data_IF_435713225678
#
_entry.id   IF_435713225678
#
_cell.length_a   1.000
_cell.length_b   1.000
_cell.length_c   1.000
_cell.angle_alpha   90.00
_cell.angle_beta   90.00
_cell.angle_gamma   90.00
#
_symmetry.space_group_name_H-M   'P 1'
#
loop_
_entity.id
_entity.type
_entity.pdbx_description
1 polymer ?
#
# COMPACT_ATOMS: atom_id res chain seq x y z
N UNK A 1 -17.11 -20.02 -40.20
CA UNK A 1 -15.48 -20.13 -39.39
C UNK A 1 -14.77 -19.20 -39.54
N UNK A 2 -14.68 -18.18 -38.42
CA UNK A 2 -13.70 -17.01 -38.13
C UNK A 2 -12.76 -17.28 -37.09
N UNK A 3 -11.66 -17.91 -37.30
CA UNK A 3 -10.88 -17.87 -36.65
C UNK A 3 -10.15 -16.74 -35.60
N UNK A 4 -10.26 -16.49 -34.17
CA UNK A 4 -10.12 -15.63 -33.55
C UNK A 4 -8.55 -16.31 -32.58
N UNK A 5 -7.66 -15.61 -32.98
CA UNK A 5 -6.55 -15.64 -32.77
C UNK A 5 -6.39 -14.46 -31.57
N UNK A 6 -6.49 -15.15 -30.48
CA UNK A 6 -6.39 -15.04 -29.11
C UNK A 6 -4.76 -15.02 -28.97
N UNK A 7 -4.34 -13.80 -29.24
CA UNK A 7 -2.45 -13.40 -29.01
C UNK A 7 -2.66 -13.41 -27.43
N UNK A 8 -1.50 -13.46 -26.89
CA UNK A 8 -0.96 -13.96 -25.64
C UNK A 8 -0.53 -12.18 -25.07
N UNK A 9 -1.92 -11.74 -24.82
CA UNK A 9 -1.63 -10.35 -24.31
C UNK A 9 -1.28 -10.09 -23.16
N UNK A 10 -0.10 -10.76 -22.51
CA UNK A 10 0.62 -10.74 -21.10
C UNK A 10 0.45 -8.98 -20.96
N UNK A 11 0.01 -8.39 -21.01
CA UNK A 11 -0.49 -7.21 -20.25
C UNK A 11 -1.99 -6.95 -19.39
N UNK A 12 -1.91 -6.70 -17.87
CA UNK A 12 -2.99 -6.58 -18.26
C UNK A 12 -2.82 -4.28 -17.52
N UNK A 13 -3.69 -4.04 -18.38
CA UNK A 13 -3.56 -2.24 -18.71
C UNK A 13 -4.54 -1.78 -18.05
N UNK A 14 -5.21 -2.91 -16.87
CA UNK A 14 -5.99 -2.08 -15.83
C UNK A 14 -6.21 -2.80 -14.53
N UNK A 15 -5.18 -2.76 -13.43
CA UNK A 15 -5.16 -2.93 -12.43
C UNK A 15 -4.48 -1.44 -11.88
N UNK A 16 -5.77 -1.31 -11.17
CA UNK A 16 -5.59 -0.27 -10.51
C UNK A 16 -5.42 0.97 -10.39
N UNK A 17 -6.41 2.09 -10.81
CA UNK A 17 -6.51 3.62 -10.51
C UNK A 17 -6.87 4.24 -9.92
N UNK A 18 -6.85 4.35 -8.33
CA UNK A 18 -7.68 5.97 -8.03
C UNK A 18 -6.26 6.60 -8.36
N UNK A 19 -6.75 7.81 -8.31
CA UNK A 19 -6.26 8.89 -9.10
C UNK A 19 -4.64 8.78 -8.84
N UNK A 20 -3.96 9.17 -10.02
CA UNK A 20 -2.23 8.37 -10.58
C UNK A 20 -1.41 8.62 -9.40
N UNK A 21 -0.87 8.20 -8.47
CA UNK A 21 0.45 8.64 -7.40
C UNK A 21 1.51 9.22 -7.87
N UNK A 22 1.97 10.46 -6.86
CA UNK A 22 3.22 10.92 -7.51
C UNK A 22 4.35 10.10 -8.01
N UNK A 23 3.97 8.43 -7.55
CA UNK A 23 5.04 8.08 -8.30
C UNK A 23 5.22 7.26 -9.76
N UNK A 24 4.02 7.15 -9.94
CA UNK A 24 3.56 7.03 -11.71
C UNK A 24 3.98 8.22 -12.67
N UNK A 25 3.83 9.71 -11.84
CA UNK A 25 4.58 10.32 -12.74
C UNK A 25 5.74 10.56 -12.56
N UNK A 26 6.58 10.32 -11.34
CA UNK A 26 8.08 9.81 -11.31
C UNK A 26 8.60 8.99 -12.59
N UNK A 27 8.09 7.70 -12.38
CA UNK A 27 8.40 6.75 -12.68
C UNK A 27 8.34 6.02 -14.17
N UNK A 28 6.96 6.99 -14.68
CA UNK A 28 6.56 6.82 -15.97
C UNK A 28 6.71 7.67 -17.18
N UNK A 29 6.62 8.57 -16.85
CA UNK A 29 6.62 10.24 -17.19
C UNK A 29 8.46 10.44 -17.91
N UNK A 30 8.07 10.19 -19.20
CA UNK A 30 9.49 11.06 -19.73
C UNK A 30 9.32 12.81 -19.71
N UNK A 31 8.28 13.46 -20.11
CA UNK A 31 8.55 14.66 -19.46
C UNK A 31 7.31 14.80 -18.59
N UNK A 32 7.66 16.17 -17.18
CA UNK A 32 6.22 16.70 -16.78
C UNK A 32 6.53 17.85 -16.68
N UNK A 33 5.10 18.54 -16.39
CA UNK A 33 4.51 20.12 -16.64
C UNK A 33 3.72 20.27 -15.87
N UNK A 34 3.94 21.43 -15.30
CA UNK A 34 2.74 22.53 -14.53
C UNK A 34 1.87 23.04 -15.69
N UNK A 35 0.97 22.43 -16.06
CA UNK A 35 0.00 22.86 -17.14
C UNK A 35 -1.42 23.65 -16.77
N UNK A 36 -2.29 24.04 -18.07
CA UNK A 36 -3.51 24.83 -17.79
C UNK A 36 -4.40 23.41 -19.08
N UNK A 37 -5.50 22.99 -18.70
CA UNK A 37 -6.30 22.10 -19.83
C UNK A 37 -7.32 23.29 -20.33
N UNK A 38 -6.84 23.73 -21.29
CA UNK A 38 -7.52 24.80 -22.76
C UNK A 38 -8.73 24.21 -22.99
N UNK A 39 -8.34 22.89 -23.63
CA UNK A 39 -9.53 21.94 -24.47
C UNK A 39 -9.44 20.95 -23.77
N UNK A 40 -11.03 20.05 -24.03
CA UNK A 40 -11.16 18.73 -23.92
C UNK A 40 -12.52 18.91 -24.77
N UNK A 41 -12.10 17.26 -25.37
CA UNK A 41 -12.83 16.62 -26.33
C UNK A 41 -12.77 15.22 -26.27
N UNK A 42 -14.16 14.81 -26.45
CA UNK A 42 -14.67 13.56 -26.39
C UNK A 42 -14.14 12.62 -27.27
N UNK A 43 -13.12 11.58 -27.08
CA UNK A 43 -12.73 11.11 -28.23
C UNK A 43 -13.10 9.63 -28.32
N UNK A 44 -14.11 8.95 -29.20
CA UNK A 44 -14.53 7.99 -29.62
C UNK A 44 -14.20 7.69 -30.56
N UNK A 45 -13.15 7.05 -30.78
CA UNK A 45 -12.58 6.17 -32.18
C UNK A 45 -12.07 4.94 -31.64
N UNK A 46 -12.71 3.94 -32.13
CA UNK A 46 -12.40 2.71 -31.82
C UNK A 46 -13.01 1.85 -30.68
N UNK A 47 -11.94 0.95 -29.88
CA UNK A 47 -12.99 0.37 -28.82
C UNK A 47 -12.40 0.85 -27.34
N UNK A 48 -12.06 1.68 -27.70
CA UNK A 48 -11.96 3.00 -26.33
C UNK A 48 -12.00 4.47 -25.98
N UNK A 49 -12.97 4.24 -25.38
CA UNK A 49 -13.78 5.66 -25.08
C UNK A 49 -12.35 6.48 -23.83
N UNK A 50 -12.42 7.78 -24.37
CA UNK A 50 -10.93 8.56 -23.60
C UNK A 50 -11.45 9.68 -24.47
N UNK A 51 -10.49 11.11 -23.85
CA UNK A 51 -10.73 12.36 -24.21
C UNK A 51 -9.57 12.72 -24.34
N UNK A 52 -9.49 13.53 -25.32
CA UNK A 52 -8.47 14.41 -25.99
C UNK A 52 -8.46 15.43 -25.42
N UNK A 53 -6.99 15.67 -24.60
CA UNK A 53 -7.16 17.31 -23.54
C UNK A 53 -6.05 18.23 -24.42
N UNK A 54 -6.19 19.46 -24.61
CA UNK A 54 -5.09 20.08 -25.19
C UNK A 54 -4.70 20.96 -23.89
N UNK A 55 -3.23 20.79 -23.76
CA UNK A 55 -2.59 21.79 -22.60
C UNK A 55 -1.77 22.74 -23.09
N UNK A 56 -1.76 23.90 -22.24
CA UNK A 56 -0.61 24.90 -22.61
C UNK A 56 0.48 24.88 -20.95
N UNK A 57 1.72 24.27 -21.30
CA UNK A 57 2.68 24.07 -20.36
C UNK A 57 3.09 25.65 -19.79
N UNK A 58 3.24 25.71 -18.44
CA UNK A 58 3.03 26.73 -17.70
C UNK A 58 4.14 26.79 -17.39
N UNK A 59 4.74 25.88 -16.81
CA UNK A 59 6.34 25.48 -16.39
C UNK A 59 6.84 24.09 -17.05
N UNK A 60 8.00 23.53 -17.00
CA UNK A 60 8.80 22.27 -17.11
C UNK A 60 8.92 21.63 -15.82
N UNK A 61 8.85 20.69 -15.40
CA UNK A 61 9.47 20.07 -14.62
C UNK A 61 10.57 19.49 -14.60
N UNK A 62 10.53 18.56 -15.60
CA UNK A 62 11.39 17.90 -16.42
C UNK A 62 11.27 17.08 -17.67
N UNK A 63 12.49 17.11 -18.72
CA UNK A 63 12.23 16.67 -20.07
C UNK A 63 12.26 17.71 -21.26
N UNK A 64 11.94 17.40 -21.95
CA UNK A 64 10.97 18.39 -23.17
C UNK A 64 9.42 18.25 -23.42
N UNK A 65 9.29 19.14 -23.33
CA UNK A 65 7.62 19.74 -23.95
C UNK A 65 7.24 20.91 -24.49
N UNK A 66 6.87 20.92 -25.69
CA UNK A 66 5.97 22.11 -26.66
C UNK A 66 5.58 22.79 -25.70
N UNK A 67 5.54 24.14 -26.00
CA UNK A 67 4.64 25.29 -25.00
C UNK A 67 2.75 25.05 -24.85
N UNK A 68 2.24 24.04 -25.95
CA UNK A 68 1.17 23.49 -25.91
C UNK A 68 1.33 21.81 -26.56
N UNK A 69 0.78 20.99 -25.95
CA UNK A 69 0.71 20.19 -26.62
C UNK A 69 -0.99 19.26 -26.17
N UNK A 70 -1.39 18.55 -27.12
CA UNK A 70 -2.49 17.43 -27.27
C UNK A 70 -1.73 15.88 -26.56
N UNK A 71 -2.72 15.82 -25.75
CA UNK A 71 -2.38 14.42 -24.71
C UNK A 71 -3.79 13.55 -24.67
N UNK A 72 -3.97 12.21 -24.94
CA UNK A 72 -4.99 11.35 -24.69
C UNK A 72 -5.24 10.39 -23.35
N UNK A 73 -6.27 10.32 -22.06
CA UNK A 73 -6.04 9.54 -21.44
C UNK A 73 -7.60 8.57 -21.72
N UNK A 74 -7.58 7.56 -21.33
CA UNK A 74 -8.79 6.43 -21.53
C UNK A 74 -9.78 7.03 -20.42
N UNK A 75 -11.03 7.14 -19.93
CA UNK A 75 -11.93 6.98 -18.96
C UNK A 75 -11.77 6.14 -18.12
N UNK A 76 -11.64 4.85 -18.92
CA UNK A 76 -11.48 3.92 -17.75
C UNK A 76 -10.47 3.57 -16.98
N UNK A 77 -9.55 4.51 -17.45
CA UNK A 77 -8.33 4.61 -16.38
C UNK A 77 -8.22 5.93 -16.10
N UNK A 78 -8.53 7.02 -16.30
CA UNK A 78 -8.36 8.31 -14.76
C UNK A 78 -9.53 8.71 -14.71
N UNK A 79 -10.86 8.09 -15.30
CA UNK A 79 -12.20 8.84 -14.89
C UNK A 79 -12.25 9.79 -15.83
N UNK A 80 -13.50 10.56 -14.71
CA UNK A 80 -13.32 12.24 -15.52
C UNK A 80 -12.38 13.19 -14.74
N UNK A 81 -11.54 12.50 -13.80
CA UNK A 81 -10.49 13.26 -12.80
C UNK A 81 -9.61 14.43 -12.92
N UNK A 82 -9.77 14.90 -14.94
CA UNK A 82 -8.67 16.23 -14.77
C UNK A 82 -9.62 17.06 -13.69
N UNK A 83 -9.78 17.73 -12.75
CA UNK A 83 -10.22 18.07 -12.11
C UNK A 83 -9.55 19.21 -11.93
N UNK A 84 -9.97 20.64 -12.29
CA UNK A 84 -8.62 21.62 -11.92
C UNK A 84 -8.31 22.26 -13.55
N UNK A 85 -7.91 23.52 -13.68
CA UNK A 85 -7.14 24.39 -14.03
C UNK A 85 -6.15 24.50 -14.23
N UNK A 86 -5.20 24.25 -13.07
CA UNK A 86 -3.84 23.83 -12.73
C UNK A 86 -3.21 22.50 -12.50
N UNK A 87 -2.58 22.01 -13.22
CA UNK A 87 -2.27 20.39 -12.82
C UNK A 87 -0.67 20.50 -13.55
N UNK A 88 -0.09 19.82 -12.36
CA UNK A 88 1.30 18.64 -12.85
C UNK A 88 0.55 17.52 -13.65
N UNK A 89 1.06 17.58 -14.61
CA UNK A 89 0.93 16.43 -15.86
C UNK A 89 2.33 16.21 -16.33
N UNK A 90 2.24 14.40 -15.94
CA UNK A 90 3.18 13.55 -16.93
C UNK A 90 3.01 13.04 -17.81
N UNK A 91 3.71 13.00 -19.12
CA UNK A 91 3.65 12.92 -20.03
C UNK A 91 4.52 10.92 -20.40
N UNK A 92 4.27 10.65 -21.74
CA UNK A 92 4.82 10.27 -22.17
C UNK A 92 4.59 9.34 -23.92
N UNK A 93 5.47 9.29 -24.57
CA UNK A 93 5.21 9.23 -25.99
C UNK A 93 4.73 7.77 -26.31
N UNK A 94 3.53 7.85 -26.93
CA UNK A 94 2.86 6.33 -27.58
C UNK A 94 3.49 5.68 -28.80
N UNK A 95 3.63 4.51 -28.62
CA UNK A 95 4.76 3.63 -29.46
C UNK A 95 3.32 3.81 -30.89
N UNK A 96 4.28 2.88 -31.52
CA UNK A 96 3.57 2.92 -32.85
C UNK A 96 2.35 1.88 -32.89
N UNK A 97 2.24 0.93 -31.94
CA UNK A 97 0.94 0.08 -32.34
C UNK A 97 -0.30 0.87 -31.04
N UNK A 98 0.14 1.77 -29.89
CA UNK A 98 -0.39 2.83 -29.34
C UNK A 98 -1.26 3.74 -30.30
N UNK A 99 -0.55 4.45 -30.90
CA UNK A 99 -1.06 5.33 -31.60
C UNK A 99 -1.76 4.82 -33.07
N UNK A 100 -1.57 3.59 -33.77
CA UNK A 100 -2.56 3.27 -34.86
C UNK A 100 -3.87 2.58 -33.61
N UNK A 101 -3.73 1.86 -32.38
CA UNK A 101 -4.84 1.84 -31.64
C UNK A 101 -6.01 2.66 -31.07
N UNK A 102 -5.16 3.98 -31.04
CA UNK A 102 -5.59 5.15 -30.42
C UNK A 102 -5.97 6.20 -31.21
N UNK A 103 -5.66 5.60 -32.29
CA UNK A 103 -5.95 6.97 -33.53
C UNK A 103 -5.35 8.29 -33.60
N UNK A 104 -3.84 8.44 -32.71
CA UNK A 104 -3.26 9.27 -32.44
C UNK A 104 -2.17 9.74 -33.46
N UNK A 105 -2.66 10.94 -33.26
CA UNK A 105 -1.28 11.96 -34.12
C UNK A 105 0.13 12.05 -33.78
N UNK A 106 0.69 12.19 -34.60
CA UNK A 106 2.33 12.29 -34.31
C UNK A 106 3.05 12.64 -32.95
N UNK A 107 2.45 13.47 -32.73
CA UNK A 107 2.80 14.88 -31.88
C UNK A 107 1.76 14.36 -30.41
N UNK A 108 1.09 13.64 -30.68
CA UNK A 108 0.46 13.05 -29.66
C UNK A 108 0.86 12.57 -28.28
N UNK A 109 0.18 13.04 -27.24
CA UNK A 109 1.37 12.16 -25.92
C UNK A 109 -0.06 11.42 -25.27
N UNK A 110 0.63 10.32 -24.56
CA UNK A 110 -0.58 9.93 -23.14
C UNK A 110 -0.24 10.40 -22.20
N UNK A 111 -1.02 10.52 -21.23
CA UNK A 111 -1.36 10.91 -19.85
C UNK A 111 -0.66 9.64 -19.21
N UNK A 112 0.54 10.14 -18.23
CA UNK A 112 1.36 9.05 -17.26
C UNK A 112 0.82 9.41 -16.09
N UNK A 113 0.17 10.57 -15.80
CA UNK A 113 -0.54 11.03 -14.36
C UNK A 113 -1.19 12.49 -14.27
N UNK A 114 -1.65 12.93 -13.62
CA UNK A 114 -2.18 13.98 -13.33
C UNK A 114 -2.36 14.35 -12.08
N UNK A 115 -2.00 15.80 -11.17
CA UNK A 115 -2.11 16.03 -9.75
C UNK A 115 -2.34 17.41 -9.93
N UNK A 116 -3.55 17.87 -9.32
CA UNK A 116 -3.43 19.38 -8.87
C UNK A 116 -1.76 19.67 -8.58
N UNK A 117 -1.91 20.98 -8.97
CA UNK A 117 -0.82 21.83 -9.08
C UNK A 117 -0.38 22.71 -7.79
N UNK A 118 0.55 22.38 -7.16
CA UNK A 118 1.17 23.47 -6.17
C UNK A 118 2.84 24.05 -6.22
N UNK A 119 3.25 24.96 -6.06
CA UNK A 119 5.04 25.06 -6.19
C UNK A 119 5.39 24.02 -5.18
N UNK A 120 5.02 23.68 -3.55
CA UNK A 120 5.67 22.49 -3.12
C UNK A 120 5.11 21.20 -3.99
N UNK A 121 4.40 20.92 -4.72
CA UNK A 121 4.57 19.56 -5.38
C UNK A 121 5.33 19.82 -6.25
N UNK A 122 5.52 20.31 -7.24
CA UNK A 122 6.92 20.90 -8.00
C UNK A 122 7.78 20.85 -7.93
N UNK A 123 8.29 21.67 -6.75
CA UNK A 123 9.59 21.29 -6.28
C UNK A 123 9.47 19.83 -5.64
N UNK A 124 8.94 19.16 -4.56
CA UNK A 124 9.29 17.62 -4.78
C UNK A 124 9.38 17.05 -5.07
N UNK A 125 8.39 17.03 -6.62
CA UNK A 125 8.66 16.19 -7.80
C UNK A 125 9.82 16.44 -8.23
N UNK A 126 10.41 17.57 -8.50
CA UNK A 126 12.15 17.68 -9.07
C UNK A 126 12.99 17.38 -7.89
N UNK A 127 12.89 17.35 -6.97
CA UNK A 127 13.48 16.85 -5.79
C UNK A 127 13.71 14.87 -6.24
N UNK A 128 12.25 14.37 -6.07
CA UNK A 128 12.30 12.98 -6.89
C UNK A 128 12.53 12.55 -7.59
N UNK A 129 12.79 13.32 -8.86
CA UNK A 129 13.39 12.93 -10.20
C UNK A 129 14.44 13.18 -10.13
N UNK A 130 15.41 13.95 -9.14
CA UNK A 130 16.98 13.91 -9.27
C UNK A 130 17.62 12.97 -8.81
N UNK A 131 17.27 11.20 -8.14
CA UNK A 131 17.60 10.73 -7.38
C UNK A 131 18.30 11.51 -6.36
N UNK A 132 17.25 11.77 -5.45
CA UNK A 132 17.78 12.54 -4.47
C UNK A 132 18.68 11.03 -3.65
N UNK A 133 19.59 11.53 -2.52
CA UNK A 133 20.21 10.82 -1.93
C UNK A 133 19.79 10.50 -0.70
N UNK A 134 19.14 9.61 0.00
CA UNK A 134 18.95 9.60 2.00
C UNK A 134 18.33 10.48 2.45
N UNK A 135 19.05 11.69 2.81
CA UNK A 135 18.90 12.75 3.53
C UNK A 135 17.74 13.45 3.38
N UNK A 136 17.66 13.62 1.96
CA UNK A 136 16.49 14.14 0.92
C UNK A 136 15.62 13.48 1.07
N UNK A 137 15.46 12.32 0.80
CA UNK A 137 14.38 10.85 1.27
C UNK A 137 13.93 11.30 2.48
N UNK A 138 14.59 11.22 3.69
CA UNK A 138 14.24 11.73 4.92
C UNK A 138 13.39 12.61 4.82
N UNK A 139 13.62 13.94 4.37
CA UNK A 139 13.20 15.25 4.68
C UNK A 139 12.33 15.48 3.97
N UNK A 140 11.62 14.30 2.92
CA UNK A 140 10.57 14.42 2.12
C UNK A 140 9.47 13.82 2.92
N UNK A 141 10.08 12.59 3.87
CA UNK A 141 9.43 11.96 4.96
C UNK A 141 8.61 12.33 5.48
N UNK A 142 9.25 13.84 6.31
CA UNK A 142 8.91 14.12 7.48
C UNK A 142 7.38 15.23 7.00
N UNK A 143 6.29 14.20 8.20
CA UNK A 143 4.62 14.83 7.60
C UNK A 143 4.79 16.54 8.04
N UNK A 144 5.71 16.88 9.20
CA UNK A 144 5.95 18.61 9.22
C UNK A 144 5.84 19.27 8.36
N UNK A 145 7.28 18.92 7.40
CA UNK A 145 8.03 19.45 6.36
C UNK A 145 6.97 19.30 4.95
N UNK A 146 6.60 18.11 4.53
CA UNK A 146 6.04 17.65 3.53
C UNK A 146 4.03 17.27 3.52
N UNK A 147 3.38 17.90 3.76
CA UNK A 147 1.75 17.04 4.41
C UNK A 147 1.27 16.31 2.93
N UNK A 148 1.71 16.81 1.86
CA UNK A 148 1.19 15.94 0.62
C UNK A 148 1.54 14.26 0.69
N UNK A 149 0.89 13.46 1.57
CA UNK A 149 1.05 11.98 1.63
C UNK A 149 1.82 11.14 -0.01
N UNK A 150 1.30 11.93 -0.79
CA UNK A 150 1.37 11.08 -2.26
C UNK A 150 2.92 11.08 -2.19
N UNK A 151 3.68 12.22 -2.46
CA UNK A 151 4.79 12.99 -1.82
C UNK A 151 5.87 12.07 -1.54
N UNK A 152 5.16 11.81 0.15
CA UNK A 152 5.90 10.86 0.92
C UNK A 152 5.71 9.46 0.61
N UNK A 153 5.05 8.82 -0.05
CA UNK A 153 4.73 7.73 -0.38
C UNK A 153 5.93 7.66 -1.47
N UNK A 154 6.02 8.24 -2.39
CA UNK A 154 6.85 8.16 -3.30
C UNK A 154 8.45 8.31 -2.81
N UNK A 155 8.33 9.31 -2.01
CA UNK A 155 9.95 9.02 -1.26
C UNK A 155 10.07 7.81 0.02
N UNK A 156 9.53 6.95 0.17
CA UNK A 156 9.62 5.93 0.50
C UNK A 156 9.87 4.91 0.28
N UNK A 157 9.11 5.02 -1.13
CA UNK A 157 8.95 3.72 -1.81
C UNK A 157 10.68 3.87 -2.80
N UNK A 158 11.32 5.21 -2.88
CA UNK A 158 12.97 5.12 -3.51
C UNK A 158 13.63 5.01 -2.29
N UNK A 159 13.32 5.32 -0.92
CA UNK A 159 14.54 5.00 -0.15
C UNK A 159 14.32 3.41 -0.16
N UNK A 160 12.87 2.43 0.01
CA UNK A 160 13.07 1.74 0.37
C UNK A 160 14.06 0.34 -0.92
N UNK A 161 13.61 1.06 -1.97
CA UNK A 161 14.69 0.07 -3.41
C UNK A 161 16.28 0.13 -2.57
N UNK A 162 16.53 1.14 -1.94
CA UNK A 162 17.98 1.53 -1.92
C UNK A 162 18.66 0.64 -0.49
N UNK A 163 17.26 0.60 0.31
CA UNK A 163 17.02 -0.25 1.76
C UNK A 163 17.49 -1.89 1.47
N UNK A 164 16.87 -2.43 0.25
CA UNK A 164 16.36 -3.99 0.11
C UNK A 164 17.84 -4.39 -0.69
N UNK A 165 18.01 -5.83 -0.35
CA UNK A 165 16.42 -6.74 0.38
C UNK A 165 17.40 -6.98 2.08
N UNK A 166 18.43 -6.29 2.25
CA UNK A 166 19.01 -6.19 4.10
C UNK A 166 19.13 -4.83 4.31
N UNK A 167 18.28 -4.13 4.87
CA UNK A 167 18.35 -2.76 5.60
C UNK A 167 18.88 -3.15 7.11
N UNK A 168 20.07 -2.20 6.84
CA UNK A 168 20.92 -2.35 8.19
C UNK A 168 20.12 -1.74 9.43
N UNK A 169 20.74 -1.74 10.61
CA UNK A 169 19.87 -0.88 11.87
C UNK A 169 20.13 0.61 11.80
N UNK A 170 21.21 0.60 10.88
CA UNK A 170 21.20 2.40 11.75
C UNK A 170 20.34 3.01 10.20
N UNK A 171 19.97 2.31 9.18
CA UNK A 171 19.79 2.59 7.78
C UNK A 171 17.75 2.70 8.44
N UNK A 172 17.83 2.06 9.09
CA UNK A 172 16.03 2.15 9.62
C UNK A 172 15.82 3.30 10.75
N UNK A 173 16.77 2.96 11.37
CA UNK A 173 16.82 4.41 12.89
C UNK A 173 15.82 5.39 12.59
N UNK A 174 15.97 6.10 11.49
CA UNK A 174 15.48 7.51 11.36
C UNK A 174 13.74 7.46 10.80
N UNK A 175 13.27 5.85 9.98
CA UNK A 175 12.27 5.64 10.10
C UNK A 175 11.12 5.17 11.28
N UNK A 176 12.10 4.96 12.34
CA UNK A 176 10.84 5.29 13.70
C UNK A 176 10.14 6.47 13.98
N UNK A 177 10.85 7.04 14.07
CA UNK A 177 10.18 8.38 14.23
C UNK A 177 9.22 9.07 13.33
N UNK A 178 9.40 9.23 12.06
CA UNK A 178 8.64 9.20 10.78
C UNK A 178 7.70 8.46 10.91
N UNK A 179 7.57 6.76 10.87
CA UNK A 179 6.73 6.14 11.20
C UNK A 179 5.72 6.21 11.93
N UNK A 180 5.98 6.89 13.26
CA UNK A 180 4.85 6.87 14.72
C UNK A 180 4.47 8.46 14.73
N UNK A 181 4.51 9.38 13.65
CA UNK A 181 4.35 10.59 12.83
C UNK A 181 3.47 10.36 12.38
N UNK A 182 3.11 9.49 11.53
CA UNK A 182 2.43 9.64 10.04
C UNK A 182 1.14 9.12 10.69
N UNK A 183 0.24 9.68 9.54
CA UNK A 183 -0.93 10.00 9.29
C UNK A 183 -1.44 9.30 8.37
N UNK A 184 -0.53 8.86 7.21
CA UNK A 184 -1.65 7.83 6.28
C UNK A 184 -1.60 7.09 6.31
N UNK A 185 -2.59 6.27 6.50
CA UNK A 185 -2.84 4.93 6.70
C UNK A 185 -2.06 3.53 5.57
N UNK A 186 -1.98 4.26 4.15
CA UNK A 186 -1.30 2.99 3.21
C UNK A 186 0.28 3.52 3.89
N UNK A 187 1.15 4.81 3.70
CA UNK A 187 2.34 4.96 3.80
C UNK A 187 2.96 4.28 5.74
N UNK A 188 1.59 4.33 6.66
CA UNK A 188 1.78 3.72 7.70
C UNK A 188 2.18 2.21 7.92
N UNK A 189 1.11 1.67 7.01
CA UNK A 189 1.66 0.28 6.50
C UNK A 189 2.96 -0.40 5.88
N UNK A 190 3.12 0.60 5.17
CA UNK A 190 4.24 0.12 4.53
C UNK A 190 5.27 0.56 5.15
N UNK A 191 5.78 1.35 6.14
CA UNK A 191 6.71 1.32 6.99
C UNK A 191 6.70 0.01 8.06
N UNK A 192 5.36 -0.49 8.35
CA UNK A 192 5.36 -1.65 9.59
C UNK A 192 5.71 -2.89 8.41
N UNK A 193 5.54 -2.64 7.04
CA UNK A 193 5.64 -3.91 6.55
C UNK A 193 7.52 -4.33 6.67
N UNK A 194 8.13 -2.71 5.97
CA UNK A 194 9.07 -2.66 6.13
C UNK A 194 9.80 -3.46 7.30
N UNK A 195 9.73 -3.10 8.39
CA UNK A 195 10.36 -3.02 9.59
C UNK A 195 10.07 -4.70 10.06
N UNK A 196 8.57 -4.97 10.02
CA UNK A 196 8.50 -6.73 10.13
C UNK A 196 9.33 -7.52 8.97
N UNK A 197 9.53 -6.86 7.88
CA UNK A 197 10.44 -7.83 6.87
C UNK A 197 11.51 -7.82 7.06
N UNK A 198 12.26 -6.93 7.91
CA UNK A 198 13.88 -6.66 8.69
C UNK A 198 13.73 -7.07 9.86
N UNK A 199 12.98 -7.34 10.53
CA UNK A 199 12.64 -7.91 11.86
C UNK A 199 13.31 -7.09 12.86
N UNK A 200 12.97 -5.39 12.80
CA UNK A 200 13.61 -4.83 13.07
C UNK A 200 12.87 -4.54 14.53
N UNK A 201 13.09 -5.28 15.81
CA UNK A 201 12.83 -4.80 16.83
C UNK A 201 12.80 -3.68 17.36
N UNK A 202 13.42 -2.82 17.33
CA UNK A 202 12.74 -1.14 17.65
C UNK A 202 11.52 -0.68 17.44
N UNK A 203 11.39 -0.80 16.07
CA UNK A 203 9.59 -0.34 15.51
C UNK A 203 8.80 -1.21 16.68
N UNK A 204 8.89 -2.10 17.70
CA UNK A 204 7.57 -2.72 18.08
C UNK A 204 6.78 -1.80 19.08
N UNK A 205 7.12 -0.67 19.50
CA UNK A 205 6.08 -0.29 20.28
C UNK A 205 5.51 0.55 19.54
N UNK A 206 5.65 0.93 18.56
CA UNK A 206 5.09 1.14 17.02
C UNK A 206 4.15 0.70 16.94
N UNK A 207 4.69 -0.58 16.39
CA UNK A 207 3.62 -1.76 15.91
C UNK A 207 2.61 -2.00 16.82
N UNK A 208 3.34 -2.06 18.54
CA UNK A 208 2.05 -2.78 19.95
C UNK A 208 1.25 -1.39 19.84
N UNK A 209 1.60 0.26 19.73
CA UNK A 209 0.48 1.22 19.71
C UNK A 209 -0.80 0.84 18.26
N UNK A 210 -0.07 0.36 17.27
CA UNK A 210 -1.08 0.59 15.79
C UNK A 210 -2.27 -0.33 16.33
N UNK A 211 -1.43 -1.69 17.38
CA UNK A 211 -2.63 -2.97 17.20
C UNK A 211 -3.60 -2.59 18.42
N UNK A 212 -3.46 -1.66 19.18
CA UNK A 212 -4.31 -1.08 20.50
C UNK A 212 -5.18 0.06 19.88
N UNK A 213 -4.95 0.67 18.66
CA UNK A 213 -5.71 1.70 18.23
C UNK A 213 -7.17 1.28 17.59
N UNK A 214 -8.24 2.08 18.37
CA UNK A 214 -9.59 1.62 17.95
C UNK A 214 -9.90 1.73 16.16
N UNK A 215 -9.42 2.21 15.41
CA UNK A 215 -9.59 1.87 14.12
C UNK A 215 -8.75 0.75 13.06
N UNK A 216 -9.91 0.13 12.14
CA UNK A 216 -8.90 -0.82 11.35
C UNK A 216 -8.70 -0.50 10.00
N UNK A 217 -7.30 0.15 9.96
CA UNK A 217 -6.71 0.02 8.51
C UNK A 217 -6.16 -0.34 8.04
N UNK A 218 -4.97 -0.13 7.02
CA UNK A 218 -4.14 -0.83 6.36
C UNK A 218 -2.84 -1.29 7.24
N UNK A 219 -2.68 0.25 8.05
CA UNK A 219 -1.69 -0.23 9.13
C UNK A 219 -1.95 -0.94 10.35
N UNK A 220 -2.74 -0.85 10.84
CA UNK A 220 -3.35 -2.30 11.45
C UNK A 220 -3.12 -3.23 10.95
N UNK A 221 -4.09 -3.55 10.19
CA UNK A 221 -3.31 -5.19 9.81
C UNK A 221 -2.66 -5.32 9.12
N UNK A 222 -0.79 -4.56 8.52
CA UNK A 222 -0.11 -4.56 8.68
C UNK A 222 0.73 -5.01 9.97
N UNK A 223 0.06 -4.29 10.83
CA UNK A 223 0.75 -4.72 12.38
C UNK A 223 1.02 -6.17 13.01
N UNK A 224 -0.96 -6.71 12.62
CA UNK A 224 -0.82 -8.06 13.02
C UNK A 224 0.36 -8.69 12.31
N UNK A 225 0.53 -8.48 11.11
CA UNK A 225 1.12 -9.60 10.31
C UNK A 225 2.56 -9.51 10.72
N UNK A 226 3.18 -7.92 11.03
CA UNK A 226 4.54 -7.95 11.86
C UNK A 226 4.95 -7.93 12.74
N UNK A 227 3.68 -7.88 13.86
CA UNK A 227 4.27 -8.12 15.19
C UNK A 227 4.90 -9.04 15.50
N UNK A 228 4.76 -10.30 14.72
CA UNK A 228 5.24 -11.47 15.66
C UNK A 228 6.60 -11.88 15.03
N UNK A 229 7.19 -11.19 14.09
CA UNK A 229 8.67 -10.73 13.49
C UNK A 229 9.10 -9.94 14.41
N UNK A 230 8.98 -8.86 15.23
CA UNK A 230 9.10 -7.64 15.66
C UNK A 230 8.86 -8.32 17.24
N UNK A 231 7.96 -9.09 18.00
CA UNK A 231 8.11 -9.46 19.27
C UNK A 231 9.05 -9.66 19.95
N UNK A 232 9.41 -8.99 20.96
CA UNK A 232 9.93 -8.66 21.99
C UNK A 232 8.97 -9.28 23.66
N UNK A 233 9.48 -9.99 24.18
CA UNK A 233 8.83 -10.27 25.90
C UNK A 233 7.99 -9.22 26.27
N UNK A 234 9.01 -7.75 26.43
CA UNK A 234 8.65 -6.71 26.52
C UNK A 234 7.04 -6.09 25.79
N UNK A 235 7.23 -6.31 24.67
CA UNK A 235 6.01 -6.18 23.66
C UNK A 235 5.00 -6.95 23.81
N UNK A 236 4.69 -7.79 24.14
CA UNK A 236 4.01 -9.19 24.30
C UNK A 236 3.43 -8.65 25.58
N UNK A 237 4.46 -8.12 27.05
CA UNK A 237 3.62 -8.08 28.32
C UNK A 237 2.62 -6.92 28.02
N UNK A 238 2.93 -5.45 27.63
CA UNK A 238 2.68 -4.39 26.95
C UNK A 238 1.39 -4.80 26.04
N UNK A 239 0.99 -5.72 25.28
CA UNK A 239 -0.03 -5.98 24.34
C UNK A 239 -0.87 -6.48 25.44
N UNK A 240 -0.32 -7.81 26.23
CA UNK A 240 -0.84 -8.49 26.89
C UNK A 240 -1.81 -7.70 28.67
N UNK A 241 -1.33 -6.70 28.63
CA UNK A 241 -1.59 -5.68 29.62
C UNK A 241 -2.51 -4.87 29.58
N UNK A 242 -2.76 -4.00 27.53
CA UNK A 242 -3.99 -3.57 27.53
C UNK A 242 -5.38 -4.72 27.11
N UNK A 243 -4.81 -5.99 26.81
CA UNK A 243 -5.77 -6.43 26.22
C UNK A 243 -7.08 -6.22 27.36
N UNK A 244 -6.92 -6.29 28.86
CA UNK A 244 -8.31 -6.54 29.66
C UNK A 244 -9.50 -5.47 29.23
N UNK A 245 -8.50 -4.44 29.44
CA UNK A 245 -9.62 -2.59 29.20
C UNK A 245 -10.23 -2.55 27.73
N UNK A 246 -9.54 -3.10 26.59
CA UNK A 246 -9.45 -3.18 25.15
C UNK A 246 -11.27 -3.82 24.35
N UNK A 247 -11.59 -2.51 23.57
CA UNK A 247 -12.58 -3.18 23.10
C UNK A 247 -12.83 -4.78 22.33
N UNK A 248 -13.76 -5.22 22.11
CA UNK A 248 -13.83 -6.96 21.10
C UNK A 248 -13.32 -6.79 19.99
N UNK A 249 -12.77 -6.06 18.92
CA UNK A 249 -12.57 -5.73 18.05
C UNK A 249 -11.11 -5.61 18.32
N UNK A 250 -10.59 -5.01 19.40
CA UNK A 250 -9.09 -4.37 19.38
C UNK A 250 -8.91 -6.18 20.21
N UNK A 251 -9.08 -6.64 21.50
CA UNK A 251 -9.27 -7.80 21.83
C UNK A 251 -8.66 -9.14 20.44
N UNK A 252 -9.53 -8.55 19.74
CA UNK A 252 -9.60 -10.12 18.73
C UNK A 252 -8.13 -9.61 18.05
N UNK A 253 -7.76 -8.98 17.21
CA UNK A 253 -6.72 -8.56 16.55
C UNK A 253 -5.88 -8.52 17.88
N UNK A 254 -5.38 -8.32 18.94
CA UNK A 254 -4.06 -8.76 19.37
C UNK A 254 -4.07 -9.79 19.65
N UNK A 255 -5.28 -10.91 19.87
CA UNK A 255 -4.75 -12.47 19.63
C UNK A 255 -4.61 -12.91 18.92
N UNK A 256 -4.79 -12.56 17.03
CA UNK A 256 -4.54 -12.88 16.28
C UNK A 256 -2.87 -12.09 16.23
N UNK A 257 -2.37 -10.76 16.42
CA UNK A 257 -1.03 -10.90 16.10
C UNK A 257 -0.44 -11.68 17.44
N UNK A 258 -1.04 -12.05 18.68
CA UNK A 258 0.09 -13.21 19.43
C UNK A 258 -0.40 -14.61 19.32
N UNK A 259 -0.61 -14.95 18.86
CA UNK A 259 -0.94 -16.15 18.60
C UNK A 259 -0.02 -16.75 18.16
N UNK A 260 0.83 -16.25 16.46
CA UNK A 260 2.17 -16.87 16.18
C UNK A 260 3.57 -16.37 16.93
N UNK A 261 3.56 -16.15 17.92
CA UNK A 261 4.13 -15.32 18.74
C UNK A 261 4.93 -16.38 19.58
N UNK A 262 6.00 -17.07 19.47
CA UNK A 262 6.75 -17.65 20.65
C UNK A 262 6.91 -17.71 22.02
N UNK A 263 6.16 -16.47 22.17
CA UNK A 263 6.86 -15.42 24.11
C UNK A 263 5.56 -16.77 25.01
N UNK A 264 6.06 -17.31 25.96
CA UNK A 264 5.06 -17.63 26.84
C UNK A 264 3.90 -16.73 27.38
N UNK A 265 4.23 -15.42 27.36
CA UNK A 265 3.14 -14.56 27.54
C UNK A 265 1.86 -14.10 26.55
N UNK A 266 2.44 -14.51 25.21
CA UNK A 266 1.42 -14.30 24.13
C UNK A 266 0.75 -15.93 24.60
N UNK A 267 0.73 -16.97 24.50
CA UNK A 267 0.07 -18.21 25.63
C UNK A 267 -0.49 -18.01 26.29
N UNK A 268 -0.12 -17.52 27.74
CA UNK A 268 -0.23 -17.30 28.85
C UNK A 268 -2.08 -15.91 28.35
N UNK A 269 -2.23 -15.38 27.53
CA UNK A 269 -2.99 -13.97 27.02
C UNK A 269 -3.98 -15.13 26.67
N UNK A 270 -3.56 -16.19 25.32
CA UNK A 270 -5.04 -16.89 24.59
C UNK A 270 -5.79 -17.75 25.50
N UNK A 271 -4.75 -18.42 26.44
CA UNK A 271 -5.34 -19.06 27.43
C UNK A 271 -5.99 -18.35 28.29
N UNK A 272 -6.12 -17.49 29.21
CA UNK A 272 -7.19 -16.21 29.25
C UNK A 272 -8.27 -16.15 28.35
N UNK A 273 -7.99 -15.52 27.18
CA UNK A 273 -9.25 -15.22 26.41
C UNK A 273 -9.75 -16.45 25.71
N UNK A 274 -9.52 -17.63 26.30
CA UNK A 274 -10.20 -19.19 26.16
C UNK A 274 -10.90 -19.14 27.16
N UNK A 275 -11.19 -18.38 28.34
CA UNK A 275 -12.00 -18.77 29.41
C UNK A 275 -13.24 -17.62 29.38
N UNK A 276 -13.24 -16.54 28.42
CA UNK A 276 -13.85 -15.41 28.57
C UNK A 276 -14.57 -15.84 27.94
N UNK A 277 -16.23 -16.17 27.93
CA UNK A 277 -17.02 -16.45 26.47
C UNK A 277 -16.74 -15.52 25.28
N UNK A 278 -16.55 -14.08 25.51
CA UNK A 278 -17.16 -13.57 24.64
C UNK A 278 -15.75 -14.08 23.76
N UNK A 279 -14.78 -13.93 24.03
CA UNK A 279 -13.65 -14.16 23.26
C UNK A 279 -12.46 -15.20 22.97
N UNK A 280 -13.51 -16.14 23.86
CA UNK A 280 -12.86 -17.93 23.37
C UNK A 280 -13.01 -17.99 21.67
N UNK A 281 -14.12 -17.61 21.28
CA UNK A 281 -14.07 -18.31 19.54
C UNK A 281 -13.04 -17.38 18.87
N UNK A 282 -12.81 -15.94 19.24
CA UNK A 282 -11.89 -15.79 18.37
C UNK A 282 -10.32 -16.22 18.86
N UNK A 283 -10.00 -16.48 20.06
CA UNK A 283 -8.88 -17.12 20.77
C UNK A 283 -8.23 -18.39 20.15
N UNK A 284 -9.57 -19.48 19.72
CA UNK A 284 -9.81 -20.47 18.91
C UNK A 284 -9.30 -20.22 17.62
N UNK A 285 -9.91 -19.49 16.85
CA UNK A 285 -9.76 -18.89 15.45
C UNK A 285 -8.47 -18.42 15.56
N UNK A 286 -7.69 -17.42 16.00
CA UNK A 286 -6.47 -17.03 15.98
C UNK A 286 -5.12 -17.88 16.53
N UNK A 287 -5.61 -18.94 17.26
CA UNK A 287 -4.78 -20.20 17.31
C UNK A 287 -4.82 -21.29 16.20
N UNK A 288 -5.81 -21.06 15.50
CA UNK A 288 -5.81 -22.38 14.18
C UNK A 288 -5.00 -21.61 13.07
N UNK A 289 -5.60 -19.98 13.23
CA UNK A 289 -4.82 -19.29 11.82
C UNK A 289 -3.11 -19.27 12.32
N UNK A 290 -2.59 -19.42 13.59
CA UNK A 290 -1.40 -19.60 13.73
C UNK A 290 -0.87 -20.78 13.47
N UNK A 291 -1.48 -21.69 13.67
CA UNK A 291 -0.99 -23.33 13.18
C UNK A 291 -1.07 -24.33 14.89
N UNK A 292 -1.21 -23.54 15.99
CA UNK A 292 -1.18 -23.82 17.43
C UNK A 292 -2.13 -25.10 17.37
N UNK A 293 -2.18 -26.42 18.76
CA UNK A 293 -2.37 -26.89 18.86
C UNK A 293 -4.02 -26.26 19.51
N UNK A 294 -5.58 -27.04 19.03
CA UNK A 294 -6.27 -26.69 19.97
C UNK A 294 -6.90 -27.82 20.87
N UNK A 295 -7.13 -26.55 21.69
CA UNK A 295 -7.73 -27.43 23.12
C UNK A 295 -8.32 -28.65 22.91
N UNK A 296 -8.44 -30.08 23.52
CA UNK A 296 -9.39 -31.13 23.15
C UNK A 296 -10.71 -30.91 23.70
N UNK A 297 -10.65 -30.19 24.57
CA UNK A 297 -12.17 -29.73 25.31
C UNK A 297 -12.20 -28.21 25.64
N UNK A 298 -13.76 -27.67 24.83
CA UNK A 298 -14.75 -26.92 24.34
C UNK A 298 -14.57 -26.01 25.31
N UNK A 299 -13.78 -24.53 25.86
CA UNK A 299 -14.53 -23.66 26.65
C UNK A 299 -16.00 -24.27 27.44
N UNK A 300 -16.55 -24.08 29.00
CA UNK A 300 -17.71 -23.90 29.07
C UNK A 300 -18.00 -22.67 28.27
N UNK A 301 -19.49 -22.98 27.25
CA UNK A 301 -20.46 -21.51 26.65
C UNK A 301 -21.75 -21.81 26.89
N UNK A 302 -21.99 -20.86 27.58
CA UNK A 302 -23.61 -20.84 27.72
C UNK A 302 -24.39 -20.48 26.40
N UNK A 303 -24.25 -19.79 25.51
CA UNK A 303 -24.96 -19.23 24.26
C UNK A 303 -24.49 -20.49 22.98
N UNK A 304 -25.73 -21.12 22.65
CA UNK A 304 -25.59 -22.09 22.00
C UNK A 304 -25.17 -21.78 20.51
N UNK A 305 -25.22 -20.78 20.02
CA UNK A 305 -24.59 -20.23 18.55
C UNK A 305 -23.36 -20.03 18.76
N UNK A 306 -22.19 -19.80 19.81
CA UNK A 306 -21.28 -19.40 20.11
C UNK A 306 -20.74 -21.00 20.45
N UNK A 307 -21.25 -22.01 21.22
CA UNK A 307 -20.86 -23.31 21.12
C UNK A 307 -20.52 -23.66 19.89
N UNK A 308 -21.52 -23.10 19.06
CA UNK A 308 -21.47 -24.27 17.30
C UNK A 308 -20.38 -23.51 16.37
N UNK A 309 -20.31 -22.16 16.55
CA UNK A 309 -18.95 -21.46 16.31
C UNK A 309 -17.53 -21.78 16.50
N UNK A 310 -17.89 -22.29 18.11
CA UNK A 310 -16.37 -22.73 18.18
C UNK A 310 -15.98 -24.46 17.79
N UNK A 311 -17.43 -24.99 17.76
CA UNK A 311 -16.91 -26.44 17.41
C UNK A 311 -16.82 -26.35 15.43
N UNK A 312 -17.20 -25.57 14.93
CA UNK A 312 -16.94 -25.01 13.32
C UNK A 312 -15.47 -24.38 13.47
N UNK A 313 -15.16 -23.69 13.98
CA UNK A 313 -13.71 -23.50 14.19
C UNK A 313 -12.50 -24.75 14.40
N UNK A 314 -12.93 -25.66 15.53
CA UNK A 314 -12.06 -26.95 15.41
C UNK A 314 -12.34 -27.90 14.45
N UNK A 315 -13.25 -27.66 13.95
CA UNK A 315 -13.99 -29.31 13.05
C UNK A 315 -13.62 -28.81 11.64
N UNK A 316 -13.02 -27.68 11.30
CA UNK A 316 -12.65 -26.46 9.88
C UNK A 316 -11.44 -27.75 9.74
N UNK A 317 -11.19 -27.66 8.13
CA UNK A 317 -10.24 -28.56 7.50
C UNK A 317 -9.04 -27.22 8.10
N UNK A 318 -7.70 -27.15 8.36
CA UNK A 318 -6.90 -26.96 8.89
C UNK A 318 -6.06 -26.07 7.17
N UNK A 319 -6.07 -24.61 7.44
CA UNK A 319 -5.87 -23.40 6.93
C UNK A 319 -4.94 -23.80 5.92
N UNK A 320 -4.78 -24.24 4.13
CA UNK A 320 -3.59 -23.88 3.53
C UNK A 320 -2.37 -22.69 3.79
N UNK A 321 -1.51 -23.37 4.26
CA UNK A 321 -0.22 -21.94 4.60
C UNK A 321 -1.00 -21.32 3.33
N UNK A 322 -1.00 -20.08 3.01
CA UNK A 322 -0.37 -19.18 2.21
C UNK A 322 0.56 -19.41 1.21
N UNK A 323 0.45 -20.18 0.37
CA UNK A 323 1.60 -19.96 -0.75
C UNK A 323 2.09 -19.10 -0.76
N UNK A 324 4.02 -19.05 -0.44
CA UNK A 324 4.40 -17.77 -1.04
C UNK A 324 3.83 -17.23 -2.26
N UNK A 325 3.67 -16.07 -2.79
CA UNK A 325 3.40 -15.34 -4.31
C UNK A 325 4.63 -15.77 -4.65
N UNK A 326 4.53 -16.31 -5.76
CA UNK A 326 5.62 -16.85 -6.37
C UNK A 326 5.97 -16.22 -6.84
N UNK A 327 7.80 -15.30 -7.03
CA UNK A 327 8.17 -14.33 -7.32
C UNK A 327 8.02 -14.46 -9.09
N UNK A 328 7.95 -13.53 -9.84
CA UNK A 328 7.67 -13.79 -11.15
C UNK A 328 8.80 -14.72 -11.46
N UNK A 329 8.70 -15.55 -12.45
CA UNK A 329 10.08 -16.52 -12.89
C UNK A 329 11.01 -15.80 -13.50
N UNK A 330 12.15 -15.66 -13.43
CA UNK A 330 13.02 -14.91 -14.49
C UNK A 330 13.08 -15.32 -15.61
N UNK A 331 13.12 -14.45 -16.19
CA UNK A 331 12.82 -14.93 -17.99
C UNK A 331 14.44 -15.37 -18.34
N UNK A 332 14.24 -16.95 -19.12
CA UNK A 332 14.81 -17.52 -19.25
C UNK A 332 16.38 -17.28 -20.31
N UNK A 333 17.72 -16.57 -19.89
CA UNK A 333 18.07 -16.12 -21.29
C UNK A 333 18.37 -16.83 -22.36
#
# INVERSE_FOLDING_TARGET
MALVLALPLSFSPFAAMHGPDAAELVEQSRCAVRARIVERTDHETGAAAGVRARAEVGETLWGECPASFVFFYARSACGDRLEGEDLVIGLTQPDAAQRAYLDLAADDYLLAGALPASDALCVSLRVLRGAPGRDALLGLLDAGAHPDARVRRQAFRQLSRELAPHPEAEALAPLVPLAENEEDGELAAEYITLFGEARYAPAASFVTRRLRAAGDDAATEGAVRAFPKLATPRAVQELAAAYDDATLDVKVRILHAAAPCAAPEAHALLARALMVEETAVHALAAMRAAGLTLPAALPRVRDPVRAQRMRAVISAPPARPHAPRAAPAAPDR
#
